data_IF_728394652940
#
_entry.id   IF_728394652940
#
_cell.length_a   1.000
_cell.length_b   1.000
_cell.length_c   1.000
_cell.angle_alpha   90.00
_cell.angle_beta   90.00
_cell.angle_gamma   90.00
#
_symmetry.space_group_name_H-M   'P 1'
#
loop_
_entity.id
_entity.type
_entity.pdbx_description
1 polymer ?
#
# COMPACT_ATOMS: atom_id res chain seq x y z
N UNK A 1 6.08 16.23 65.86
CA UNK A 1 4.87 15.68 65.83
C UNK A 1 3.89 16.37 65.07
N UNK A 2 2.63 16.34 63.82
CA UNK A 2 2.76 16.99 63.10
C UNK A 2 0.87 17.99 63.18
N UNK A 3 0.63 18.85 62.94
CA UNK A 3 -0.63 19.45 62.45
C UNK A 3 -0.12 20.45 61.26
N UNK A 4 -0.16 20.26 59.88
CA UNK A 4 -1.26 19.92 58.69
C UNK A 4 -2.34 21.35 58.29
N UNK A 5 -2.19 21.94 57.39
CA UNK A 5 -3.17 22.26 56.39
C UNK A 5 -3.74 23.53 56.75
N UNK A 6 -3.50 24.87 55.81
CA UNK A 6 -4.20 25.29 55.56
C UNK A 6 -4.59 25.37 54.06
N UNK A 7 -6.23 25.15 54.04
CA UNK A 7 -6.42 24.38 52.98
C UNK A 7 -7.41 26.15 51.63
N UNK A 8 -6.68 26.37 51.04
CA UNK A 8 -7.88 27.71 50.57
C UNK A 8 -8.44 26.42 49.09
N UNK A 9 -10.01 26.92 49.41
CA UNK A 9 -10.75 26.38 48.42
C UNK A 9 -10.76 26.89 47.71
N UNK A 10 -10.23 26.55 46.13
CA UNK A 10 -10.21 27.56 44.73
C UNK A 10 -11.30 26.46 44.00
N UNK A 11 -12.33 26.69 44.28
CA UNK A 11 -13.58 26.29 42.92
C UNK A 11 -13.11 27.29 42.41
N UNK A 12 -13.09 27.10 41.08
CA UNK A 12 -12.90 27.76 39.77
C UNK A 12 -12.85 26.46 38.89
N UNK A 13 -14.94 26.36 38.22
CA UNK A 13 -14.89 26.64 37.51
C UNK A 13 -14.30 25.87 36.34
N UNK A 14 -15.45 24.45 36.21
CA UNK A 14 -15.44 23.31 34.76
C UNK A 14 -15.59 24.35 33.83
N UNK A 15 -14.76 24.42 32.31
CA UNK A 15 -14.48 25.17 31.45
C UNK A 15 -13.90 23.45 30.41
N UNK A 16 -14.65 22.37 30.08
CA UNK A 16 -14.14 21.45 29.74
C UNK A 16 -13.34 21.78 28.33
N UNK A 17 -12.16 21.51 28.04
CA UNK A 17 -11.00 21.78 27.17
C UNK A 17 -11.29 20.13 26.22
N UNK A 18 -12.68 20.19 26.09
CA UNK A 18 -12.64 18.99 24.76
C UNK A 18 -11.58 19.24 23.47
N UNK A 19 -10.10 18.58 24.20
CA UNK A 19 -9.46 18.46 23.58
C UNK A 19 -9.26 17.50 22.16
N UNK A 20 -10.58 17.88 21.51
CA UNK A 20 -10.06 17.18 20.32
C UNK A 20 -8.29 17.28 19.62
N UNK A 21 -7.59 16.91 20.23
CA UNK A 21 -6.22 16.74 20.07
C UNK A 21 -5.69 15.50 19.90
N UNK A 22 -6.37 13.91 19.63
CA UNK A 22 -5.45 13.38 19.14
C UNK A 22 -6.30 12.23 18.30
N UNK A 23 -6.74 12.91 17.65
CA UNK A 23 -6.06 12.06 16.45
C UNK A 23 -4.48 12.10 15.54
N UNK A 24 -4.61 11.15 16.98
CA UNK A 24 -2.97 10.23 16.44
C UNK A 24 -3.25 9.86 14.62
N UNK A 25 -2.90 10.17 14.33
CA UNK A 25 -2.58 9.84 12.65
C UNK A 25 -1.37 8.20 12.85
N UNK A 26 -2.26 7.30 12.98
CA UNK A 26 -1.82 6.16 13.17
C UNK A 26 -1.30 6.36 11.32
N UNK A 27 0.04 6.68 11.08
CA UNK A 27 0.73 6.94 9.67
C UNK A 27 0.69 5.39 9.36
N UNK A 28 -0.90 4.93 8.88
CA UNK A 28 -0.63 3.36 8.95
C UNK A 28 0.61 2.96 7.79
N UNK A 29 1.61 1.92 8.57
CA UNK A 29 2.94 1.75 8.36
C UNK A 29 2.10 1.03 6.84
N UNK A 30 3.21 1.50 5.38
CA UNK A 30 2.77 1.12 4.12
C UNK A 30 3.33 -0.25 4.24
N UNK A 31 2.37 -1.59 4.08
CA UNK A 31 2.91 -2.85 4.46
C UNK A 31 3.56 -3.73 3.47
N UNK A 32 4.26 -2.42 2.34
CA UNK A 32 5.27 -2.74 1.35
C UNK A 32 6.03 -1.34 1.60
N UNK A 33 7.33 -1.67 0.83
CA UNK A 33 8.18 -0.72 0.69
C UNK A 33 7.64 0.14 -0.69
N UNK A 34 8.50 1.34 -1.09
CA UNK A 34 7.65 1.91 -2.03
C UNK A 34 8.64 1.24 -3.16
N UNK A 35 9.90 0.55 -2.98
CA UNK A 35 10.10 -0.47 -4.32
C UNK A 35 9.38 -1.26 -4.72
N UNK A 36 9.12 -2.07 -4.15
CA UNK A 36 7.65 -3.49 -4.37
C UNK A 36 6.59 -2.83 -4.62
N UNK A 37 6.17 -1.47 -4.45
CA UNK A 37 5.00 -0.99 -5.33
C UNK A 37 5.49 -0.57 -6.70
N UNK A 38 6.91 -0.30 -6.83
CA UNK A 38 6.99 -0.35 -8.53
C UNK A 38 7.21 -1.74 -9.59
N UNK A 39 7.60 -2.54 -8.57
CA UNK A 39 7.63 -3.74 -9.35
C UNK A 39 6.49 -4.25 -9.37
N UNK A 40 5.56 -4.30 -8.53
CA UNK A 40 3.87 -4.28 -8.98
C UNK A 40 3.45 -3.65 -9.92
N UNK A 41 3.78 -2.63 -10.33
CA UNK A 41 3.34 -1.51 -11.14
C UNK A 41 3.73 -2.01 -12.83
N UNK A 42 5.55 -2.94 -12.86
CA UNK A 42 5.75 -3.23 -14.05
C UNK A 42 4.99 -4.89 -14.05
N UNK A 43 4.43 -5.54 -13.17
CA UNK A 43 4.04 -6.72 -13.08
C UNK A 43 2.44 -6.57 -13.81
N UNK A 44 1.78 -5.61 -14.10
CA UNK A 44 0.89 -5.05 -13.95
C UNK A 44 0.80 -4.90 -15.68
N UNK A 45 1.80 -3.33 -16.11
CA UNK A 45 2.38 -3.00 -17.47
C UNK A 45 2.11 -4.50 -18.18
N UNK A 46 3.03 -5.57 -17.59
CA UNK A 46 3.31 -6.57 -18.55
C UNK A 46 2.32 -7.41 -19.02
N UNK A 47 1.08 -7.21 -17.42
CA UNK A 47 0.12 -8.21 -18.03
C UNK A 47 -1.14 -7.07 -19.22
N UNK A 48 -0.97 -6.38 -19.04
CA UNK A 48 -1.77 -5.41 -19.73
C UNK A 48 -1.32 -5.45 -21.17
N UNK A 49 0.40 -5.02 -21.14
CA UNK A 49 0.29 -5.32 -22.71
C UNK A 49 0.66 -6.58 -23.09
N UNK A 50 0.65 -7.85 -22.50
CA UNK A 50 0.08 -9.38 -22.97
C UNK A 50 -1.00 -9.36 -23.55
N UNK A 51 -2.06 -8.94 -22.47
CA UNK A 51 -3.63 -8.62 -23.05
C UNK A 51 -3.62 -8.18 -24.19
N UNK A 52 -3.51 -6.60 -24.00
CA UNK A 52 -3.20 -6.02 -25.41
C UNK A 52 -2.62 -6.38 -26.67
N UNK A 53 -1.78 -7.02 -26.81
CA UNK A 53 -1.43 -7.71 -27.98
C UNK A 53 -1.79 -8.46 -28.58
N UNK A 54 -2.70 -9.31 -27.31
CA UNK A 54 -3.87 -10.13 -27.84
C UNK A 54 -4.81 -9.45 -28.45
N UNK A 55 -5.33 -8.40 -27.86
CA UNK A 55 -6.44 -7.60 -28.96
C UNK A 55 -6.58 -6.70 -29.99
N UNK A 56 -5.24 -6.81 -30.73
CA UNK A 56 -4.38 -6.44 -32.01
C UNK A 56 -5.44 -6.77 -33.01
N UNK A 57 -6.15 -6.33 -33.80
CA UNK A 57 -6.67 -6.75 -35.00
C UNK A 57 -6.24 -6.69 -36.68
N UNK A 58 -4.57 -6.73 -36.31
CA UNK A 58 -3.66 -7.37 -37.29
C UNK A 58 -3.13 -8.69 -37.26
N UNK A 59 -3.59 -9.83 -38.24
CA UNK A 59 -3.34 -11.04 -37.96
C UNK A 59 -3.39 -12.00 -36.74
N UNK A 60 -4.88 -12.87 -36.50
CA UNK A 60 -5.05 -13.60 -35.47
C UNK A 60 -4.57 -14.66 -35.78
N UNK A 61 -3.66 -15.16 -36.65
CA UNK A 61 -2.77 -16.51 -36.91
C UNK A 61 -1.36 -16.05 -36.60
N UNK A 62 -1.10 -14.83 -36.13
CA UNK A 62 0.41 -14.53 -35.99
C UNK A 62 0.60 -14.98 -34.93
N UNK A 63 2.08 -15.84 -34.67
CA UNK A 63 2.84 -16.92 -33.98
C UNK A 63 2.82 -15.37 -32.49
N UNK A 64 3.03 -14.60 -32.89
CA UNK A 64 3.01 -13.33 -31.86
C UNK A 64 1.87 -13.29 -30.76
N UNK A 65 0.75 -13.72 -31.34
CA UNK A 65 -0.66 -14.20 -30.61
C UNK A 65 -0.68 -15.17 -29.83
N UNK A 66 -0.45 -16.26 -30.75
CA UNK A 66 -0.96 -17.84 -29.87
C UNK A 66 -0.07 -18.11 -29.03
N UNK A 67 1.26 -17.82 -29.15
CA UNK A 67 2.43 -18.16 -28.38
C UNK A 67 2.87 -16.99 -27.55
N UNK A 68 3.68 -15.98 -28.27
CA UNK A 68 4.27 -14.82 -27.41
C UNK A 68 3.26 -14.16 -26.38
N UNK A 69 2.36 -14.14 -26.66
CA UNK A 69 1.45 -13.27 -25.32
C UNK A 69 0.94 -14.01 -24.26
N UNK A 70 0.53 -15.50 -24.48
CA UNK A 70 0.48 -15.99 -23.51
C UNK A 70 1.81 -16.09 -22.75
N UNK A 71 3.07 -16.04 -23.23
CA UNK A 71 4.71 -16.29 -22.41
C UNK A 71 4.70 -15.10 -21.87
N UNK A 72 4.58 -14.11 -22.82
CA UNK A 72 4.50 -12.67 -21.80
C UNK A 72 3.65 -12.38 -20.48
N UNK A 73 2.18 -12.53 -20.60
CA UNK A 73 1.16 -12.63 -19.69
C UNK A 73 1.68 -13.80 -18.34
N UNK A 74 2.10 -14.56 -18.63
CA UNK A 74 2.96 -16.27 -17.71
C UNK A 74 3.77 -15.25 -16.77
N UNK A 75 4.93 -14.59 -17.69
CA UNK A 75 6.10 -13.90 -16.99
C UNK A 75 5.24 -12.70 -16.20
N UNK A 76 4.70 -12.23 -16.43
CA UNK A 76 4.19 -10.81 -16.23
C UNK A 76 3.78 -11.15 -14.78
N UNK A 77 2.62 -12.53 -14.53
CA UNK A 77 2.24 -13.10 -13.46
C UNK A 77 3.30 -13.23 -12.34
N UNK A 78 4.34 -14.45 -13.02
CA UNK A 78 5.39 -14.76 -12.22
C UNK A 78 6.69 -13.55 -11.45
N UNK A 79 6.63 -12.43 -12.40
CA UNK A 79 7.23 -11.26 -11.59
C UNK A 79 6.03 -10.49 -10.94
N UNK A 80 5.11 -10.62 -11.00
CA UNK A 80 3.79 -10.44 -10.14
C UNK A 80 4.03 -10.87 -8.65
N UNK A 81 4.17 -11.79 -8.80
CA UNK A 81 4.45 -13.45 -7.57
C UNK A 81 5.28 -12.46 -6.74
N UNK A 82 6.66 -12.41 -7.31
CA UNK A 82 8.03 -12.41 -7.16
C UNK A 82 7.85 -10.70 -6.34
N UNK A 83 7.18 -9.66 -6.92
CA UNK A 83 7.19 -8.29 -6.68
C UNK A 83 6.31 -8.44 -5.06
N UNK A 84 5.49 -8.69 -4.88
CA UNK A 84 4.07 -9.34 -4.03
C UNK A 84 4.53 -9.72 -2.73
N UNK A 85 5.35 -11.14 -2.92
CA UNK A 85 6.15 -11.87 -1.98
C UNK A 85 7.53 -11.01 -1.67
N UNK A 86 8.16 -10.67 -1.95
CA UNK A 86 9.57 -10.16 -1.91
C UNK A 86 9.38 -8.82 -0.85
N UNK A 87 9.48 -9.12 0.25
CA UNK A 87 9.17 -8.09 1.21
C UNK A 87 11.09 -7.62 1.58
N UNK A 88 11.95 -6.83 1.24
CA UNK A 88 13.07 -6.34 1.86
C UNK A 88 13.18 -6.53 2.99
N UNK A 89 13.97 -7.15 3.62
CA UNK A 89 13.85 -6.77 5.36
C UNK A 89 14.73 -5.93 5.33
N UNK A 90 14.11 -5.02 5.98
CA UNK A 90 14.88 -3.75 6.44
C UNK A 90 13.80 -3.24 8.15
#
# INVERSE_FOLDING_TARGET
MATKSTVSPKVTKSGSSFGFKDISQHKGQPLFQPINYRLMFLGLVLLVAGNALMIGKEDIYSFTKITLAPIIIAAGYLVELVAILYRPKS
#
